data_IF_974320060098
#
_entry.id   IF_974320060098
#
_cell.length_a   1.000
_cell.length_b   1.000
_cell.length_c   1.000
_cell.angle_alpha   90.00
_cell.angle_beta   90.00
_cell.angle_gamma   90.00
#
_symmetry.space_group_name_H-M   'P 1'
#
loop_
_entity.id
_entity.type
_entity.pdbx_description
1 polymer ?
#
# COMPACT_ATOMS: atom_id res chain seq x y z
N UNK A 1 -2.79 -10.65 22.60
CA UNK A 1 -2.48 -11.37 21.06
C UNK A 1 -0.92 -11.08 20.57
N UNK A 2 -0.41 -12.35 20.00
CA UNK A 2 1.30 -12.17 20.07
C UNK A 2 0.97 -12.47 18.66
N UNK A 3 2.24 -12.10 17.70
CA UNK A 3 2.27 -11.89 15.84
C UNK A 3 3.43 -12.77 15.94
N UNK A 4 3.75 -13.69 15.16
CA UNK A 4 5.12 -14.90 14.60
C UNK A 4 5.52 -13.39 13.38
N UNK A 5 6.72 -12.55 13.45
CA UNK A 5 6.70 -12.31 12.14
C UNK A 5 8.46 -12.65 11.73
N UNK A 6 8.31 -13.07 10.54
CA UNK A 6 9.45 -14.11 9.56
C UNK A 6 10.52 -12.85 9.34
N UNK A 7 11.60 -12.63 10.28
CA UNK A 7 12.26 -11.67 9.50
C UNK A 7 13.24 -11.85 8.49
N UNK A 8 13.15 -11.45 6.84
CA UNK A 8 13.32 -12.05 6.00
C UNK A 8 15.48 -12.30 6.03
N UNK A 9 15.80 -10.66 6.13
CA UNK A 9 16.71 -10.51 6.47
C UNK A 9 17.73 -11.73 6.97
N UNK A 10 17.26 -11.25 8.86
CA UNK A 10 17.77 -12.75 9.93
C UNK A 10 17.47 -13.88 9.53
N UNK A 11 16.39 -14.41 8.51
CA UNK A 11 15.83 -15.51 8.69
C UNK A 11 15.15 -15.95 9.63
N UNK A 12 14.57 -15.72 10.40
CA UNK A 12 14.11 -15.73 11.79
C UNK A 12 12.82 -15.47 12.07
N UNK A 13 12.23 -16.40 13.27
CA UNK A 13 11.00 -15.63 13.20
C UNK A 13 10.95 -14.68 14.45
N UNK A 14 10.22 -13.49 14.68
CA UNK A 14 10.44 -13.01 16.32
C UNK A 14 8.74 -12.74 16.82
N UNK A 15 8.58 -13.23 17.83
CA UNK A 15 7.38 -12.98 18.28
C UNK A 15 6.99 -12.00 19.06
N UNK A 16 6.08 -10.97 19.00
CA UNK A 16 5.53 -9.83 19.48
C UNK A 16 4.40 -9.41 19.41
N UNK A 17 4.19 -8.88 20.78
CA UNK A 17 3.16 -8.45 21.19
C UNK A 17 2.14 -7.42 19.98
N UNK A 18 1.06 -7.58 20.05
CA UNK A 18 0.04 -6.95 18.44
C UNK A 18 0.59 -5.68 18.47
N UNK A 19 0.49 -4.59 19.57
CA UNK A 19 0.72 -3.13 19.53
C UNK A 19 1.87 -2.88 19.24
N UNK A 20 2.93 -3.73 19.79
CA UNK A 20 4.66 -3.58 19.20
C UNK A 20 4.73 -3.93 18.27
N UNK A 21 3.84 -5.22 17.34
CA UNK A 21 4.37 -5.23 15.88
C UNK A 21 3.38 -3.82 15.00
N UNK A 22 2.40 -3.28 15.34
CA UNK A 22 1.71 -2.45 14.97
C UNK A 22 2.52 -0.92 14.82
N UNK A 23 3.72 -0.96 15.74
CA UNK A 23 4.16 0.31 16.17
C UNK A 23 5.41 -0.34 15.19
N UNK A 24 6.22 -1.27 15.00
CA UNK A 24 7.02 -1.79 14.10
C UNK A 24 6.56 -1.43 12.36
N UNK A 25 5.34 -2.03 12.16
CA UNK A 25 4.57 -1.73 10.77
C UNK A 25 4.58 -0.16 10.96
N UNK A 26 3.85 0.54 11.56
CA UNK A 26 3.71 2.04 11.40
C UNK A 26 5.30 2.75 10.80
N UNK A 27 6.32 2.73 11.85
CA UNK A 27 7.79 2.78 11.45
C UNK A 27 8.19 2.16 10.34
N UNK A 28 7.74 1.51 9.57
CA UNK A 28 8.29 0.90 7.84
C UNK A 28 7.46 0.95 7.10
N UNK A 29 5.95 1.81 7.11
CA UNK A 29 5.19 1.92 6.09
C UNK A 29 5.04 3.51 6.14
N UNK A 30 5.28 4.23 7.52
CA UNK A 30 5.02 5.39 6.97
C UNK A 30 5.78 6.12 7.62
N UNK A 31 6.44 7.69 6.80
CA UNK A 31 7.26 8.87 7.28
C UNK A 31 6.95 9.36 8.64
N UNK A 32 8.00 9.18 9.74
CA UNK A 32 7.31 9.81 10.91
C UNK A 32 7.08 11.39 11.08
N UNK A 33 7.06 12.15 9.56
CA UNK A 33 6.89 13.66 9.53
C UNK A 33 5.53 13.70 9.46
N UNK A 34 4.64 12.74 9.17
CA UNK A 34 3.14 12.55 8.75
C UNK A 34 2.18 12.48 9.80
N UNK A 35 1.09 13.83 9.56
CA UNK A 35 0.46 13.92 10.78
C UNK A 35 -0.38 13.00 11.62
N UNK A 36 -0.54 13.18 12.75
CA UNK A 36 -0.86 12.00 14.03
C UNK A 36 -2.16 11.69 13.31
N UNK A 37 -2.94 11.71 12.69
CA UNK A 37 -4.39 11.43 12.54
C UNK A 37 -4.49 10.20 11.54
N UNK A 38 -3.03 10.66 10.34
CA UNK A 38 -2.93 9.65 9.18
C UNK A 38 -2.03 8.04 9.69
N UNK A 39 -1.17 9.22 11.36
CA UNK A 39 -0.40 7.84 11.55
C UNK A 39 -1.49 6.75 12.47
N UNK A 40 -2.46 7.17 12.72
CA UNK A 40 -3.19 6.78 13.91
C UNK A 40 -4.29 5.91 12.44
N UNK A 41 -4.68 6.24 11.51
CA UNK A 41 -5.64 5.75 10.38
C UNK A 41 -5.03 4.47 9.92
N UNK A 42 -3.73 4.52 9.66
CA UNK A 42 -2.01 3.69 9.25
C UNK A 42 -2.18 2.81 10.67
N UNK A 43 -2.22 3.27 11.78
CA UNK A 43 -2.29 1.91 13.26
C UNK A 43 -3.54 1.14 13.03
N UNK A 44 -4.62 1.69 12.80
CA UNK A 44 -5.75 0.88 12.27
C UNK A 44 -5.70 0.02 11.61
N UNK A 45 -5.24 0.57 10.39
CA UNK A 45 -5.23 -0.29 8.94
C UNK A 45 -4.15 -1.34 8.99
N UNK A 46 -3.40 -1.03 9.75
CA UNK A 46 -2.31 -2.15 9.93
C UNK A 46 -2.75 -3.57 11.40
N UNK A 47 -3.39 -2.63 11.97
CA UNK A 47 -4.12 -3.56 12.72
C UNK A 47 -4.98 -4.75 12.39
N UNK A 48 -5.91 -4.05 11.42
CA UNK A 48 -6.84 -4.71 11.00
C UNK A 48 -6.62 -6.03 10.34
N UNK A 49 -5.45 -5.80 8.96
CA UNK A 49 -4.87 -6.95 8.70
C UNK A 49 -4.38 -8.02 9.14
N UNK A 50 -3.73 -7.54 10.61
CA UNK A 50 -2.97 -8.92 10.86
C UNK A 50 -3.95 -9.66 11.75
N UNK A 51 -5.58 -8.51 11.94
CA UNK A 51 -6.26 -9.92 12.78
C UNK A 51 -6.94 -10.12 12.11
N UNK A 52 -7.65 -9.57 11.08
CA UNK A 52 -8.10 -10.68 9.31
C UNK A 52 -7.08 -12.24 9.40
N UNK A 53 -5.99 -11.86 9.10
CA UNK A 53 -4.75 -12.80 8.52
C UNK A 53 -4.74 -13.89 9.90
N UNK A 54 -4.99 -13.49 11.05
CA UNK A 54 -4.86 -14.62 12.42
C UNK A 54 -5.64 -14.89 12.58
N UNK A 55 -7.15 -14.24 12.28
CA UNK A 55 -8.13 -15.01 12.49
C UNK A 55 -8.44 -15.68 11.19
N UNK A 56 -8.33 -15.75 10.15
CA UNK A 56 -8.21 -16.78 8.65
C UNK A 56 -7.66 -17.83 9.41
N UNK A 57 -6.35 -17.77 9.87
CA UNK A 57 -5.06 -18.69 9.62
C UNK A 57 -4.33 -18.50 8.65
N UNK A 58 -4.42 -17.27 7.81
CA UNK A 58 -3.56 -17.38 6.79
C UNK A 58 -2.22 -17.09 7.27
N UNK A 59 -1.80 -18.24 6.63
CA UNK A 59 -0.27 -18.25 6.45
C UNK A 59 0.59 -18.01 5.10
N UNK A 60 -0.25 -17.86 4.19
CA UNK A 60 0.16 -17.71 2.38
C UNK A 60 1.22 -16.67 1.95
N UNK A 61 2.49 -17.03 1.58
CA UNK A 61 3.47 -16.26 1.43
C UNK A 61 4.42 -16.35 2.50
N UNK A 62 4.33 -16.92 3.47
CA UNK A 62 5.16 -16.99 4.51
C UNK A 62 6.41 -18.16 4.58
N UNK A 63 7.52 -18.48 4.27
CA UNK A 63 8.01 -19.58 4.42
C UNK A 63 8.43 -20.28 5.89
N UNK A 64 7.62 -21.23 5.40
CA UNK A 64 7.58 -22.95 6.23
C UNK A 64 6.65 -22.64 7.52
N UNK A 65 5.99 -21.88 6.96
CA UNK A 65 4.34 -22.12 7.99
C UNK A 65 4.50 -22.01 9.33
N UNK A 66 5.94 -21.01 9.67
CA UNK A 66 6.23 -21.11 11.04
C UNK A 66 5.66 -19.82 11.67
N UNK A 67 5.49 -18.73 10.99
CA UNK A 67 5.30 -17.46 10.83
C UNK A 67 3.99 -16.98 10.23
N UNK A 68 3.04 -15.87 10.84
CA UNK A 68 2.05 -15.21 11.05
C UNK A 68 2.28 -14.42 9.39
N UNK A 69 3.31 -13.58 9.35
CA UNK A 69 3.69 -12.49 8.20
C UNK A 69 5.33 -12.16 8.30
N UNK A 70 5.32 -11.67 6.98
CA UNK A 70 6.97 -11.29 6.66
C UNK A 70 7.44 -10.03 7.28
N UNK A 71 8.37 -9.40 6.89
CA UNK A 71 8.59 -8.16 7.45
C UNK A 71 8.72 -7.21 6.22
N UNK A 72 8.07 -7.75 4.59
CA UNK A 72 8.64 -6.62 3.76
C UNK A 72 6.63 -6.15 2.99
N UNK A 73 7.03 -6.15 2.01
CA UNK A 73 5.48 -5.15 1.12
C UNK A 73 4.81 -6.42 0.64
N UNK A 74 5.08 -7.69 1.12
CA UNK A 74 4.75 -8.97 0.36
C UNK A 74 3.15 -9.16 1.92
N UNK A 75 3.78 -8.29 2.90
CA UNK A 75 2.46 -8.15 3.82
C UNK A 75 2.61 -7.02 4.17
N UNK A 76 3.38 -6.57 5.17
CA UNK A 76 3.68 -5.17 5.57
C UNK A 76 4.79 -4.97 6.13
N UNK A 77 5.65 -3.67 5.91
CA UNK A 77 7.32 -3.67 6.11
C UNK A 77 7.19 -3.62 7.38
N UNK A 78 7.70 -4.51 8.28
CA UNK A 78 7.88 -4.60 9.96
C UNK A 78 9.45 -3.93 10.21
N UNK A 79 9.58 -3.06 11.27
CA UNK A 79 10.60 -2.63 11.83
C UNK A 79 11.19 -3.05 12.98
N UNK A 80 11.81 -4.20 12.97
CA UNK A 80 12.16 -4.87 14.87
C UNK A 80 12.57 -3.43 15.71
N UNK A 81 12.04 -3.59 17.04
CA UNK A 81 12.87 -2.83 18.31
C UNK A 81 13.64 -2.53 17.50
N UNK A 82 14.73 -3.39 17.75
CA UNK A 82 16.45 -3.13 17.84
C UNK A 82 17.12 -2.19 16.60
N UNK A 83 16.31 -2.26 15.60
CA UNK A 83 16.90 -1.41 14.48
C UNK A 83 15.80 0.07 14.46
N UNK A 84 14.65 0.27 15.23
CA UNK A 84 14.09 1.60 15.38
C UNK A 84 14.39 2.41 16.52
N UNK A 85 15.30 1.67 17.53
CA UNK A 85 16.22 2.23 18.43
C UNK A 85 17.55 2.90 18.20
N UNK A 86 17.37 2.40 17.01
CA UNK A 86 19.18 2.82 15.81
C UNK A 86 18.60 3.98 14.84
N UNK A 87 17.60 3.66 14.38
CA UNK A 87 17.16 4.91 13.79
C UNK A 87 17.41 6.46 13.68
N UNK A 88 17.07 6.93 14.95
CA UNK A 88 16.91 8.24 15.03
C UNK A 88 18.04 8.20 16.59
N UNK A 89 18.74 9.40 17.00
CA UNK A 89 19.80 9.26 18.00
C UNK A 89 18.99 11.01 18.83
N UNK A 90 19.45 10.61 20.25
CA UNK A 90 19.41 11.99 21.54
C UNK A 90 18.02 12.16 21.13
N UNK A 91 17.43 13.38 21.78
CA UNK A 91 15.60 13.83 21.57
C UNK A 91 15.67 13.66 20.36
N UNK A 92 16.29 13.69 18.91
CA UNK A 92 14.93 13.15 17.89
C UNK A 92 14.40 11.83 18.11
N UNK A 93 15.12 10.89 18.66
CA UNK A 93 14.61 9.32 19.02
C UNK A 93 13.54 9.72 19.87
N UNK A 94 13.51 10.10 20.66
CA UNK A 94 12.57 10.62 21.66
C UNK A 94 11.22 10.72 21.60
N UNK A 95 11.50 12.07 20.84
CA UNK A 95 10.07 12.49 20.13
C UNK A 95 9.76 11.62 19.26
N UNK A 96 10.19 11.38 17.98
CA UNK A 96 9.37 10.16 16.94
C UNK A 96 9.45 9.26 17.97
N UNK A 97 9.80 7.97 18.99
CA UNK A 97 9.11 7.31 19.21
C UNK A 97 8.00 7.44 20.22
N UNK A 98 8.20 8.52 20.86
CA UNK A 98 6.77 8.98 21.70
C UNK A 98 5.71 9.61 20.28
N UNK A 99 5.56 9.56 19.33
CA UNK A 99 4.97 10.25 18.35
C UNK A 99 4.22 8.68 17.48
N UNK A 100 5.22 7.93 18.01
CA UNK A 100 5.01 6.55 17.18
C UNK A 100 3.64 5.88 18.06
N UNK A 101 4.37 5.78 19.61
CA UNK A 101 3.62 5.26 20.72
C UNK A 101 2.30 5.74 21.17
N UNK A 102 1.90 7.06 20.59
CA UNK A 102 1.18 7.69 21.05
C UNK A 102 0.28 7.41 19.90
N UNK A 103 -0.17 7.20 18.66
CA UNK A 103 -0.54 6.79 17.11
C UNK A 103 -1.16 5.42 17.92
N UNK A 104 -0.41 4.92 18.11
CA UNK A 104 -0.58 3.06 18.55
C UNK A 104 -1.83 3.03 19.57
N UNK A 105 -1.28 3.64 20.76
CA UNK A 105 -1.51 3.59 21.74
C UNK A 105 -3.25 4.29 21.65
N UNK A 106 -3.17 5.37 21.72
CA UNK A 106 -4.61 5.99 21.03
C UNK A 106 -5.56 5.29 20.55
N UNK A 107 -4.90 4.43 19.64
CA UNK A 107 -5.60 3.70 18.97
C UNK A 107 -6.27 1.92 19.21
N UNK A 108 -5.21 2.11 20.15
CA UNK A 108 -5.21 0.44 20.63
C UNK A 108 -6.61 -0.39 20.90
N UNK A 109 -6.36 -1.42 20.06
CA UNK A 109 -7.27 -2.69 19.82
C UNK A 109 -8.71 -1.94 18.51
N UNK A 110 -8.52 -1.13 18.36
CA UNK A 110 -9.20 -0.02 16.99
C UNK A 110 -8.73 -1.18 15.52
N UNK A 111 -9.79 -1.70 14.90
CA UNK A 111 -9.61 -1.95 13.39
C UNK A 111 -10.99 -1.85 12.51
N UNK A 112 -10.81 -1.82 11.22
CA UNK A 112 -11.89 -1.64 10.22
C UNK A 112 -13.08 -2.65 10.11
N UNK A 113 -13.92 -2.85 10.35
CA UNK A 113 -14.88 -3.84 9.64
C UNK A 113 -15.74 -3.42 8.90
N UNK A 114 -16.43 -4.46 7.95
CA UNK A 114 -17.35 -4.53 6.94
C UNK A 114 -18.25 -5.50 7.77
N UNK A 115 -20.50 -5.33 8.01
CA UNK A 115 -20.90 -6.31 8.29
C UNK A 115 -20.60 -6.99 9.45
N UNK A 116 -19.21 -6.19 10.47
CA UNK A 116 -18.56 -6.99 11.45
C UNK A 116 -17.98 -7.71 11.64
N UNK A 117 -17.00 -8.23 9.70
CA UNK A 117 -15.88 -8.92 9.56
C UNK A 117 -14.46 -8.19 9.41
N UNK A 118 -13.16 -7.98 10.38
CA UNK A 118 -12.12 -7.23 9.84
C UNK A 118 -12.15 -7.43 8.05
N UNK A 119 -12.02 -6.20 8.02
CA UNK A 119 -11.89 -5.97 6.27
C UNK A 119 -10.23 -6.53 5.65
N UNK A 120 -10.51 -6.58 4.28
CA UNK A 120 -9.43 -6.29 3.50
C UNK A 120 -8.59 -4.88 3.94
N UNK A 121 -7.61 -4.44 4.59
CA UNK A 121 -7.45 -3.18 4.87
C UNK A 121 -6.30 -2.65 3.88
N UNK A 122 -6.13 -2.34 2.44
CA UNK A 122 -5.08 -2.65 1.83
C UNK A 122 -4.76 -0.98 1.84
N UNK A 123 -3.52 -0.40 1.83
CA UNK A 123 -2.82 0.37 1.63
C UNK A 123 -1.81 0.52 0.62
N UNK A 124 -1.33 1.61 0.32
CA UNK A 124 -0.60 2.07 -0.74
C UNK A 124 0.01 3.87 -0.79
N UNK A 125 1.45 3.86 -0.65
CA UNK A 125 2.26 5.28 -0.84
C UNK A 125 1.02 5.75 -1.73
N UNK A 126 0.85 6.29 -2.79
CA UNK A 126 0.74 7.38 -3.53
C UNK A 126 -0.29 7.96 -4.60
N UNK A 127 -1.49 8.03 -5.02
CA UNK A 127 -2.17 8.00 -5.80
C UNK A 127 -2.19 8.74 -6.91
N UNK A 128 -2.69 8.66 -8.24
CA UNK A 128 -2.69 8.96 -9.54
C UNK A 128 -3.73 10.22 -9.07
N UNK A 129 -4.53 10.38 -7.97
CA UNK A 129 -5.56 11.48 -7.87
C UNK A 129 -6.95 10.36 -7.27
N UNK A 130 -7.16 9.17 -7.86
CA UNK A 130 -7.87 8.45 -7.60
C UNK A 130 -7.49 6.88 -6.72
N UNK A 131 -8.08 6.05 -6.14
CA UNK A 131 -7.80 5.12 -5.63
C UNK A 131 -8.73 3.60 -6.78
N UNK A 132 -8.22 2.83 -6.85
CA UNK A 132 -8.71 2.06 -7.66
C UNK A 132 -9.74 0.66 -6.79
N UNK A 133 -10.55 0.35 -7.23
CA UNK A 133 -11.36 -0.98 -6.97
C UNK A 133 -10.77 -1.88 -6.72
N UNK A 134 -11.36 -2.76 -6.11
CA UNK A 134 -10.39 -4.23 -5.60
C UNK A 134 -10.28 -4.96 -6.96
N UNK A 135 -11.53 -4.95 -7.85
CA UNK A 135 -11.44 -6.11 -9.01
C UNK A 135 -10.56 -5.43 -10.25
N UNK A 136 -9.63 -4.02 -10.20
CA UNK A 136 -9.35 -3.47 -11.29
C UNK A 136 -7.92 -3.64 -11.23
N UNK A 137 -7.68 -4.59 -9.88
CA UNK A 137 -5.80 -5.12 -9.84
C UNK A 137 -5.68 -6.30 -9.26
N UNK A 138 -7.10 -6.92 -8.65
CA UNK A 138 -7.40 -8.21 -8.81
C UNK A 138 -8.82 -8.83 -8.98
N UNK A 139 -8.86 -10.42 -9.06
CA UNK A 139 -10.23 -11.05 -9.50
C UNK A 139 -11.46 -10.51 -8.49
N UNK A 140 -11.11 -10.25 -7.15
CA UNK A 140 -12.05 -10.50 -6.50
C UNK A 140 -12.76 -9.09 -6.02
N UNK A 141 -13.94 -8.70 -6.16
CA UNK A 141 -14.79 -7.49 -5.69
C UNK A 141 -15.58 -7.47 -4.66
N UNK A 142 -14.53 -6.19 -3.88
CA UNK A 142 -14.97 -6.00 -2.19
C UNK A 142 -15.65 -4.79 -1.86
N UNK A 143 -16.46 -4.92 -1.52
CA UNK A 143 -17.53 -3.89 -1.40
C UNK A 143 -17.29 -2.86 -0.80
N UNK A 144 -16.00 -2.47 0.30
CA UNK A 144 -15.48 -1.47 1.01
C UNK A 144 -14.32 -1.03 0.54
N UNK A 145 -13.80 -1.78 -0.48
CA UNK A 145 -12.60 -1.21 -1.99
C UNK A 145 -12.54 -0.78 -3.21
N UNK A 146 -13.49 0.38 -3.12
CA UNK A 146 -13.69 1.51 -4.24
C UNK A 146 -13.03 2.11 -4.85
N UNK A 147 -13.21 2.54 -6.31
CA UNK A 147 -12.58 3.56 -6.17
C UNK A 147 -13.02 5.26 -6.26
N UNK A 148 -12.21 5.96 -5.42
CA UNK A 148 -12.82 7.35 -4.73
C UNK A 148 -11.62 8.11 -4.44
N UNK A 149 -11.70 9.52 -4.97
CA UNK A 149 -11.03 10.80 -4.78
C UNK A 149 -9.47 10.33 -3.91
N UNK A 150 -8.59 10.83 -4.41
CA UNK A 150 -7.75 11.65 -3.41
C UNK A 150 -6.52 12.57 -4.07
N UNK A 151 -7.23 13.99 -4.14
CA UNK A 151 -6.94 14.67 -4.71
C UNK A 151 -5.47 15.57 -3.87
N UNK A 152 -4.87 15.42 -2.65
CA UNK A 152 -4.07 15.97 -2.00
C UNK A 152 -2.25 15.15 -2.65
N UNK A 153 -2.41 13.98 -2.88
CA UNK A 153 -1.25 13.09 -3.44
C UNK A 153 -1.04 13.93 -4.50
N UNK A 154 -1.48 14.44 -5.32
CA UNK A 154 -0.65 15.43 -6.41
C UNK A 154 -0.34 16.65 -5.72
N UNK A 155 -0.54 17.09 -4.28
CA UNK A 155 -0.01 18.36 -4.58
C UNK A 155 1.51 18.27 -3.14
N UNK A 156 1.09 16.96 -2.39
CA UNK A 156 1.96 16.89 -1.00
C UNK A 156 3.15 15.34 -0.96
N UNK A 157 2.94 14.42 -1.96
CA UNK A 157 3.68 13.61 -2.27
C UNK A 157 4.95 13.69 -3.36
N UNK A 158 6.18 13.68 -2.98
CA UNK A 158 7.32 13.73 -3.72
C UNK A 158 7.38 12.62 -4.59
N UNK A 159 6.32 11.56 -4.26
CA UNK A 159 6.33 10.45 -5.33
C UNK A 159 5.45 10.06 -6.35
N UNK A 160 4.27 10.96 -6.19
CA UNK A 160 3.40 11.35 -7.32
C UNK A 160 3.77 11.39 -8.76
N UNK A 161 5.06 11.70 -8.98
CA UNK A 161 5.29 12.06 -10.61
C UNK A 161 6.66 11.54 -10.67
N UNK A 162 6.88 10.68 -11.47
CA UNK A 162 8.28 9.50 -11.93
C UNK A 162 8.44 9.58 -13.62
N UNK A 163 9.84 10.12 -13.29
CA UNK A 163 10.08 9.90 -14.81
C UNK A 163 11.24 8.35 -14.91
N UNK A 164 11.10 7.52 -15.78
CA UNK A 164 12.00 6.76 -16.40
C UNK A 164 11.98 6.69 -18.08
N UNK A 165 13.40 6.72 -18.08
CA UNK A 165 14.05 6.33 -20.08
C UNK A 165 14.84 5.50 -20.11
N UNK A 166 14.65 4.85 -21.05
CA UNK A 166 15.24 3.38 -21.45
C UNK A 166 15.53 4.05 -23.09
N UNK A 167 15.89 2.61 -23.46
CA UNK A 167 15.96 2.56 -25.46
C UNK A 167 14.57 2.06 -25.86
N UNK A 168 13.70 2.19 -26.80
CA UNK A 168 12.65 1.37 -27.10
C UNK A 168 12.62 0.29 -27.15
N UNK A 169 14.37 -0.42 -27.94
CA UNK A 169 14.58 -1.55 -28.24
C UNK A 169 14.01 -2.14 -26.35
N UNK A 170 14.91 -1.85 -25.79
CA UNK A 170 15.27 -2.19 -24.32
C UNK A 170 13.75 -2.75 -23.38
N UNK A 171 12.60 -1.26 -23.91
CA UNK A 171 11.58 -1.05 -23.54
C UNK A 171 10.73 -2.68 -24.05
N UNK A 172 10.90 -2.74 -25.55
CA UNK A 172 10.03 -3.88 -25.93
C UNK A 172 10.22 -5.38 -25.48
N UNK A 173 11.71 -5.52 -25.34
CA UNK A 173 12.49 -6.94 -25.06
C UNK A 173 11.88 -7.15 -23.50
N UNK A 174 12.16 -5.94 -22.45
CA UNK A 174 10.81 -6.23 -21.00
C UNK A 174 9.73 -6.71 -21.19
N UNK A 175 9.05 -6.09 -22.53
CA UNK A 175 7.42 -7.00 -22.67
C UNK A 175 7.57 -7.94 -23.21
N UNK A 176 8.74 -8.72 -23.73
CA UNK A 176 8.43 -9.83 -24.18
C UNK A 176 7.89 -9.54 -25.66
N UNK A 177 8.12 -8.70 -26.38
CA UNK A 177 8.34 -8.17 -27.55
C UNK A 177 9.25 -7.67 -28.55
N UNK A 178 9.03 -8.16 -29.99
CA UNK A 178 10.17 -8.14 -30.99
C UNK A 178 10.70 -6.46 -30.68
N UNK A 179 12.39 -6.64 -30.39
CA UNK A 179 12.66 -5.45 -30.34
C UNK A 179 12.79 -4.29 -31.67
N UNK A 180 12.60 -4.74 -32.46
CA UNK A 180 12.19 -3.72 -34.03
C UNK A 180 10.92 -3.45 -33.93
N UNK A 181 10.13 -3.39 -32.82
CA UNK A 181 8.30 -2.90 -33.10
C UNK A 181 8.68 -1.41 -33.18
N UNK A 182 7.53 -1.07 -33.74
CA UNK A 182 6.99 0.37 -33.67
C UNK A 182 6.42 1.16 -32.12
N UNK A 183 6.90 2.06 -32.03
CA UNK A 183 6.20 2.83 -30.83
C UNK A 183 4.76 3.39 -31.60
N UNK A 184 4.59 3.51 -32.76
CA UNK A 184 3.08 3.24 -33.24
C UNK A 184 2.04 2.39 -32.55
N UNK A 185 2.82 1.04 -32.34
CA UNK A 185 1.83 0.18 -31.64
C UNK A 185 1.46 0.03 -30.27
N UNK A 186 1.95 1.44 -29.59
CA UNK A 186 1.22 1.52 -27.96
C UNK A 186 0.00 2.42 -28.48
N UNK A 187 -0.67 1.73 -27.76
CA UNK A 187 -2.20 2.66 -27.59
C UNK A 187 -2.83 2.32 -26.49
N UNK A 188 -3.02 3.27 -25.57
CA UNK A 188 -4.21 2.87 -24.28
C UNK A 188 -5.87 2.81 -24.73
N UNK A 189 -5.94 1.33 -24.36
CA UNK A 189 -7.46 0.56 -24.93
C UNK A 189 -8.58 1.03 -24.32
N UNK A 190 -8.21 1.50 -22.50
CA UNK A 190 -9.10 1.20 -21.20
C UNK A 190 -8.38 1.69 -20.59
N UNK A 191 -9.56 2.58 -19.51
CA UNK A 191 -8.73 2.93 -18.07
C UNK A 191 -9.66 2.05 -17.34
N UNK A 192 -9.53 2.40 -15.84
CA UNK A 192 -10.18 1.76 -15.02
C UNK A 192 -10.82 3.02 -14.40
N UNK A 193 -11.69 3.50 -13.50
CA UNK A 193 -12.36 4.23 -12.66
C UNK A 193 -11.20 5.21 -11.76
N UNK A 194 -10.64 4.58 -11.52
CA UNK A 194 -8.96 4.53 -10.79
C UNK A 194 -8.26 5.94 -12.03
N UNK A 195 -8.73 5.74 -13.00
CA UNK A 195 -7.64 6.23 -14.01
C UNK A 195 -6.20 5.66 -14.60
N UNK A 196 -6.09 4.72 -13.99
CA UNK A 196 -5.28 3.32 -14.33
C UNK A 196 -5.14 2.65 -15.42
N UNK A 197 -4.17 2.39 -16.17
CA UNK A 197 -4.14 1.54 -17.23
C UNK A 197 -4.90 0.50 -17.41
N UNK A 198 -6.19 0.12 -17.92
CA UNK A 198 -6.53 -1.53 -18.08
C UNK A 198 -5.90 -2.28 -18.83
N UNK A 199 -5.74 -1.65 -20.38
CA UNK A 199 -5.65 -2.40 -20.90
C UNK A 199 -4.24 -1.13 -22.32
N UNK A 200 -3.65 -2.41 -22.89
CA UNK A 200 -2.76 -1.47 -23.33
C UNK A 200 -2.30 -2.07 -24.88
N UNK A 201 -2.91 -1.58 -25.68
CA UNK A 201 -2.02 -2.32 -27.10
C UNK A 201 -0.58 -2.00 -27.51
N UNK A 202 -0.04 -3.10 -27.32
CA UNK A 202 1.79 -3.44 -27.62
C UNK A 202 2.01 -4.20 -28.49
N UNK A 203 2.90 -3.87 -29.91
CA UNK A 203 3.47 -4.54 -30.86
C UNK A 203 2.15 -6.22 -30.91
N UNK A 204 1.03 -5.55 -31.04
CA UNK A 204 0.08 -6.81 -31.63
C UNK A 204 -0.47 -7.28 -30.37
N UNK A 205 -0.02 -7.26 -29.46
CA UNK A 205 -0.53 -7.99 -27.90
C UNK A 205 -1.22 -6.89 -27.48
N UNK A 206 -2.44 -7.28 -26.00
CA UNK A 206 -3.10 -6.32 -25.41
C UNK A 206 -2.82 -6.62 -24.53
N UNK A 207 -1.86 -5.88 -23.21
CA UNK A 207 -1.23 -6.08 -21.68
C UNK A 207 -1.83 -5.55 -21.28
N UNK A 208 -2.00 -5.52 -19.79
CA UNK A 208 -2.34 -4.99 -18.59
C UNK A 208 -1.50 -4.19 -18.48
N UNK A 209 -2.08 -2.39 -17.80
CA UNK A 209 -1.19 -2.02 -17.23
C UNK A 209 0.09 -2.17 -16.05
N UNK A 210 -0.78 -2.81 -15.50
CA UNK A 210 0.19 -3.69 -14.17
C UNK A 210 0.97 -5.16 -15.02
N UNK A 211 0.69 -5.75 -15.90
CA UNK A 211 1.49 -6.39 -16.42
C UNK A 211 2.99 -5.40 -17.28
N UNK A 212 2.47 -4.04 -17.60
CA UNK A 212 3.52 -3.23 -18.06
C UNK A 212 4.39 -2.72 -16.70
N UNK A 213 3.26 -2.71 -15.88
CA UNK A 213 4.31 -1.60 -14.65
C UNK A 213 5.39 -3.00 -14.31
N UNK A 214 4.67 -4.34 -13.79
CA UNK A 214 5.84 -5.14 -13.37
C UNK A 214 6.61 -5.45 -14.32
N UNK A 215 6.97 -5.44 -15.55
CA UNK A 215 7.77 -5.88 -16.24
C UNK A 215 8.93 -4.98 -15.97
N UNK A 216 8.12 -3.50 -16.38
CA UNK A 216 9.02 -2.50 -16.65
C UNK A 216 9.81 -1.90 -15.27
N UNK A 217 8.84 -2.51 -14.25
CA UNK A 217 9.51 -1.87 -12.68
C UNK A 217 8.87 -0.53 -12.84
N UNK A 218 8.10 -0.18 -13.04
CA UNK A 218 6.98 1.16 -13.10
C UNK A 218 6.41 1.41 -11.40
N UNK A 219 6.75 2.93 -10.74
CA UNK A 219 6.17 2.87 -9.74
C UNK A 219 3.84 2.43 -9.45
N UNK A 220 3.85 2.77 -10.75
CA UNK A 220 1.99 2.47 -10.76
C UNK A 220 1.32 2.30 -12.60
N UNK A 221 0.83 1.44 -11.93
CA UNK A 221 -0.32 1.33 -13.76
C UNK A 221 -0.49 3.03 -14.57
N UNK A 222 -0.74 3.80 -13.75
CA UNK A 222 -0.53 5.26 -14.72
C UNK A 222 0.71 5.51 -15.49
N UNK A 223 0.56 5.82 -16.28
CA UNK A 223 1.63 6.32 -16.99
C UNK A 223 1.57 6.87 -18.97
N UNK A 224 2.76 7.86 -18.97
CA UNK A 224 2.39 8.47 -20.61
C UNK A 224 3.55 8.00 -21.04
N UNK A 225 3.71 8.12 -22.19
CA UNK A 225 5.14 8.07 -22.80
C UNK A 225 5.39 9.08 -23.75
N UNK A 226 6.57 9.12 -24.16
CA UNK A 226 7.21 10.02 -24.99
C UNK A 226 8.10 9.33 -25.83
N UNK A 227 8.21 9.37 -27.10
CA UNK A 227 9.76 8.31 -27.88
C UNK A 227 10.25 9.05 -28.52
N UNK A 228 11.42 9.36 -28.69
CA UNK A 228 12.42 10.56 -29.36
C UNK A 228 14.19 10.06 -29.87
N UNK A 229 14.48 10.10 -30.46
CA UNK A 229 15.54 9.51 -30.67
C UNK A 229 16.33 8.02 -30.39
N UNK A 230 14.88 6.99 -30.85
CA UNK A 230 15.25 5.73 -30.78
C UNK A 230 14.67 5.36 -28.72
N UNK A 231 14.48 6.38 -28.24
CA UNK A 231 14.14 6.14 -26.74
C UNK A 231 13.10 6.23 -26.25
N UNK A 232 12.13 5.67 -25.38
CA UNK A 232 10.89 6.04 -24.71
C UNK A 232 11.61 6.85 -23.13
N UNK A 233 10.62 7.78 -23.06
CA UNK A 233 10.79 8.34 -21.70
C UNK A 233 8.87 8.28 -21.37
N UNK A 234 9.03 7.58 -19.63
CA UNK A 234 7.84 6.90 -19.54
C UNK A 234 7.91 7.39 -18.19
N UNK A 235 6.12 8.66 -18.11
CA UNK A 235 6.10 9.36 -16.78
C UNK A 235 4.93 8.60 -16.30
N UNK A 236 4.95 8.03 -15.05
CA UNK A 236 4.25 7.29 -14.25
C UNK A 236 3.50 8.27 -13.07
N UNK A 237 2.76 7.99 -12.60
CA UNK A 237 1.95 9.06 -11.73
C UNK A 237 1.51 8.11 -10.30
N UNK A 238 1.51 8.71 -9.08
CA UNK A 238 1.52 7.69 -8.37
C UNK A 238 2.03 6.48 -7.77
N UNK A 239 2.18 5.71 -6.55
CA UNK A 239 3.11 4.86 -6.08
C UNK A 239 2.58 3.91 -5.81
N UNK A 240 2.17 2.57 -6.08
CA UNK A 240 1.74 1.18 -5.14
C UNK A 240 0.20 0.76 -6.38
N UNK A 241 -0.23 -0.58 -5.71
CA UNK A 241 -1.39 -0.71 -6.52
C UNK A 241 -2.59 -0.13 -6.87
N UNK A 242 -2.72 1.32 -5.41
CA UNK A 242 -3.67 1.88 -5.84
C UNK A 242 -5.14 2.08 -5.00
N UNK A 243 -5.29 0.58 -4.65
CA UNK A 243 -6.49 0.06 -4.05
C UNK A 243 -6.53 0.40 -2.53
N UNK A 244 -7.33 0.96 -1.74
CA UNK A 244 -7.70 1.05 -0.33
C UNK A 244 -7.77 2.22 -0.05
N UNK A 245 -6.30 2.40 0.94
CA UNK A 245 -5.68 3.83 1.69
C UNK A 245 -4.79 4.48 0.91
N UNK A 246 -4.80 5.16 0.76
CA UNK A 246 -3.48 5.84 -0.04
C UNK A 246 -2.72 6.86 1.28
N UNK A 247 -1.40 6.59 1.44
CA UNK A 247 -0.93 7.09 2.81
C UNK A 247 -0.57 8.87 2.52
N UNK A 248 -0.02 8.95 1.94
CA UNK A 248 -0.33 10.06 1.32
C UNK A 248 -1.33 11.21 1.32
N UNK A 249 -2.34 10.82 0.41
CA UNK A 249 -3.77 10.58 0.89
C UNK A 249 -4.01 11.36 2.26
N UNK A 250 -4.25 10.12 3.07
CA UNK A 250 -4.17 9.97 4.60
C UNK A 250 -3.75 11.49 5.63
N UNK A 251 -2.44 11.79 4.67
CA UNK A 251 -1.73 12.49 5.81
C UNK A 251 -2.01 14.29 4.72
N UNK A 252 -2.33 14.30 3.79
CA UNK A 252 -3.33 15.45 3.30
C UNK A 252 -4.84 15.70 3.93
N UNK A 253 -5.62 14.64 3.94
CA UNK A 253 -6.67 14.49 4.76
C UNK A 253 -6.37 15.36 6.30
N UNK A 254 -5.26 14.26 7.09
CA UNK A 254 -4.98 14.97 8.54
C UNK A 254 -4.34 16.48 8.25
N UNK A 255 -3.86 16.51 7.15
CA UNK A 255 -3.22 18.18 7.33
C UNK A 255 -4.49 18.96 7.04
N UNK A 256 -5.38 18.26 6.26
CA UNK A 256 -6.96 19.45 6.42
C UNK A 256 -7.72 19.82 7.44
N UNK A 257 -7.43 18.80 8.36
CA UNK A 257 -7.90 18.76 9.56
C UNK A 257 -8.54 17.61 10.08
N UNK A 258 -8.84 16.19 9.10
CA UNK A 258 -9.48 15.13 9.17
C UNK A 258 -9.11 14.25 10.39
N UNK A 259 -9.84 13.68 11.03
CA UNK A 259 -10.02 12.51 11.66
C UNK A 259 -9.66 11.42 10.89
N UNK A 260 -8.66 10.59 11.96
CA UNK A 260 -8.42 8.99 11.59
C UNK A 260 -9.86 8.14 10.98
N UNK A 261 -10.38 8.33 12.14
CA UNK A 261 -11.85 7.56 11.77
C UNK A 261 -13.19 8.17 10.04
N UNK A 262 -12.59 9.72 9.87
CA UNK A 262 -12.90 9.92 8.94
C UNK A 262 -12.03 9.92 7.55
N UNK A 263 -10.56 9.88 7.73
CA UNK A 263 -9.31 8.83 7.17
C UNK A 263 -10.08 7.39 6.30
N UNK A 264 -10.04 7.05 6.98
CA UNK A 264 -10.50 5.52 7.10
C UNK A 264 -11.92 5.19 6.46
N UNK A 265 -13.16 6.09 6.69
CA UNK A 265 -14.15 6.01 6.38
C UNK A 265 -14.13 6.52 4.62
N UNK A 266 -13.45 7.35 4.54
CA UNK A 266 -13.20 7.85 3.12
C UNK A 266 -12.56 6.68 2.47
N UNK A 267 -11.31 6.30 2.51
CA UNK A 267 -10.86 5.05 1.82
C UNK A 267 -11.52 3.71 1.84
N UNK A 268 -12.38 3.30 3.03
CA UNK A 268 -13.43 1.86 3.27
C UNK A 268 -14.34 2.17 2.97
N UNK A 269 -15.01 2.14 1.73
CA UNK A 269 -16.40 2.83 2.05
C UNK A 269 -17.25 1.72 2.36
N UNK A 270 -18.39 2.25 3.48
CA UNK A 270 -19.42 1.13 4.49
C UNK A 270 -18.42 1.08 5.34
N UNK A 271 -17.09 0.78 5.49
CA UNK A 271 -16.58 0.34 6.89
C UNK A 271 -16.85 1.28 7.70
N UNK A 272 -16.46 0.56 8.97
CA UNK A 272 -17.05 1.24 10.46
C UNK A 272 -15.48 0.72 11.19
N UNK A 273 -15.25 1.72 12.22
CA UNK A 273 -13.86 1.03 13.04
C UNK A 273 -14.87 0.60 14.51
N UNK A 274 -14.18 -0.11 14.80
CA UNK A 274 -15.10 -1.16 16.07
C UNK A 274 -13.41 -1.30 17.07
N UNK A 275 -13.84 -1.90 18.16
CA UNK A 275 -12.59 -2.05 19.23
C UNK A 275 -12.76 -3.47 18.84
N UNK A 276 -11.51 -4.34 18.78
CA UNK A 276 -11.58 -5.95 18.97
C UNK A 276 -12.12 -6.35 19.90
N UNK A 277 -12.45 -6.15 21.28
CA UNK A 277 -13.12 -7.07 22.14
C UNK A 277 -14.67 -7.05 21.69
N UNK A 278 -15.33 -5.99 20.95
CA UNK A 278 -16.57 -6.58 20.30
C UNK A 278 -17.09 -7.21 19.69
N UNK A 279 -15.64 -7.72 18.63
CA UNK A 279 -15.79 -9.10 18.22
C UNK A 279 -16.84 -10.25 18.55
N UNK A 280 -17.76 -11.03 17.78
CA UNK A 280 -18.06 -12.08 18.51
C UNK A 280 -16.51 -13.35 18.68
N UNK A 281 -16.68 -13.52 20.27
CA UNK A 281 -15.33 -14.55 20.54
C UNK A 281 -15.93 -15.93 19.60
N UNK A 282 -14.60 -16.25 18.77
CA UNK A 282 -15.23 -18.15 18.17
C UNK A 282 -15.80 -19.11 19.53
N UNK A 283 -16.78 -19.43 19.16
CA UNK A 283 -17.08 -20.93 19.92
C UNK A 283 -15.54 -21.48 20.07
N UNK A 284 -15.19 -21.69 21.39
CA UNK A 284 -14.15 -22.57 21.99
C UNK A 284 -14.27 -24.37 20.98
#
# INVERSE_FOLDING_TARGET
MLVRVYLTVEKRVEKVPMELYVRGVLAGEMPIGFEPEALKAQAIAARTYIVKRLAAGDRSGVPGEAADVTDTTAHQVYVPLSKLQKRWSGEERERNLTKLNAAVQQTRGQIVTYEGKPIEALFFSTSNGYTENSEDYWDASLPYLRSVASPWDKTISPEYKETTTMSLAAFWRKLGISSKTSARSLRVLDTTDGRRIRKLAAGGQVLTGREVREKLGLPSAQFTWKVEGGDIEITTYGYGHGVGMSQWGADGMAKAGRSAYEILSHYYTGAEVVRTDSLPRRPA
#
